data_IF_965988026768
#
_entry.id   IF_965988026768
#
_cell.length_a   1.000
_cell.length_b   1.000
_cell.length_c   1.000
_cell.angle_alpha   90.00
_cell.angle_beta   90.00
_cell.angle_gamma   90.00
#
_symmetry.space_group_name_H-M   'P 1'
#
loop_
_entity.id
_entity.type
_entity.pdbx_description
1 polymer ?
#
# COMPACT_ATOMS: atom_id res chain seq x y z
N UNK A 1 -4.87 -3.94 9.88
CA UNK A 1 -2.86 -4.27 9.64
C UNK A 1 -2.28 -3.05 10.53
N UNK A 2 -1.68 -1.93 10.19
CA UNK A 2 -1.66 -0.82 10.73
C UNK A 2 -1.54 -0.87 12.39
N UNK A 3 -2.63 -0.68 13.22
CA UNK A 3 -2.45 -0.81 14.45
C UNK A 3 -2.41 -2.46 14.87
N UNK A 4 -2.67 -3.27 14.27
CA UNK A 4 -2.27 -4.73 14.71
C UNK A 4 -0.50 -4.96 14.73
N UNK A 5 -0.27 -4.34 13.72
CA UNK A 5 1.53 -3.90 13.47
C UNK A 5 2.17 -3.35 14.57
N UNK A 6 0.92 -1.88 15.08
CA UNK A 6 1.55 -0.86 16.33
C UNK A 6 1.64 -1.92 17.82
N UNK A 7 0.60 -2.62 17.78
CA UNK A 7 0.44 -3.78 18.98
C UNK A 7 1.72 -4.85 19.41
N UNK A 8 2.12 -5.14 18.33
CA UNK A 8 2.89 -6.68 18.12
C UNK A 8 4.39 -5.44 18.26
N UNK A 9 4.80 -5.05 17.60
CA UNK A 9 5.77 -3.78 17.64
C UNK A 9 5.75 -2.68 18.06
N UNK A 10 5.86 -1.85 19.40
CA UNK A 10 5.36 -0.74 19.85
C UNK A 10 6.72 0.44 19.61
N UNK A 11 8.09 -0.50 19.78
CA UNK A 11 9.31 0.73 19.42
C UNK A 11 9.66 0.60 18.20
N UNK A 12 9.45 -0.26 16.97
CA UNK A 12 9.38 -0.38 15.93
C UNK A 12 9.30 0.49 15.11
N UNK A 13 10.46 1.01 14.03
CA UNK A 13 9.70 2.10 13.03
C UNK A 13 8.86 1.15 11.81
N UNK A 14 7.90 1.94 11.61
CA UNK A 14 6.82 1.52 10.62
C UNK A 14 7.19 2.65 9.17
N UNK A 15 6.90 2.05 7.68
CA UNK A 15 6.65 2.53 7.25
C UNK A 15 4.91 2.07 6.45
N UNK A 16 4.15 2.84 6.00
CA UNK A 16 3.18 2.61 5.85
C UNK A 16 3.43 2.88 3.80
N UNK A 17 3.04 1.77 3.12
CA UNK A 17 3.43 1.58 1.97
C UNK A 17 1.89 1.86 0.76
N UNK A 18 1.64 2.69 0.10
CA UNK A 18 0.94 2.70 -0.32
C UNK A 18 1.26 2.52 -2.02
N UNK A 19 1.05 1.30 -2.83
CA UNK A 19 1.42 1.46 -4.09
C UNK A 19 0.31 1.80 -4.96
N UNK A 20 0.14 2.61 -6.32
CA UNK A 20 -0.60 2.78 -7.12
C UNK A 20 0.56 2.88 -8.47
N UNK A 21 -0.38 2.09 -9.37
CA UNK A 21 -0.01 2.16 -10.70
C UNK A 21 -1.00 2.16 -11.78
N UNK A 22 -0.47 2.89 -12.72
CA UNK A 22 -0.90 3.59 -13.90
C UNK A 22 -0.92 2.23 -15.17
N UNK A 23 -2.09 1.99 -15.68
CA UNK A 23 -2.46 0.65 -16.35
C UNK A 23 -1.85 1.00 -17.53
N UNK A 24 -0.83 -0.46 -17.74
CA UNK A 24 0.32 -0.01 -18.79
C UNK A 24 -0.64 0.81 -20.45
N UNK A 25 -2.09 -0.33 -20.42
CA UNK A 25 -3.09 0.50 -21.66
C UNK A 25 -3.11 1.68 -21.57
N UNK A 26 -3.24 2.48 -20.66
CA UNK A 26 -4.00 3.71 -20.05
C UNK A 26 -2.69 4.87 -20.69
N UNK A 27 -1.46 4.36 -19.86
CA UNK A 27 0.25 4.82 -20.11
C UNK A 27 0.24 4.87 -21.56
N UNK A 28 -0.30 3.99 -22.47
CA UNK A 28 0.41 3.99 -24.06
C UNK A 28 -0.89 4.69 -24.91
N UNK A 29 -1.68 4.80 -24.37
CA UNK A 29 -2.74 5.52 -24.91
C UNK A 29 -2.71 6.82 -24.91
N UNK A 30 -2.10 7.56 -23.47
CA UNK A 30 -1.73 8.75 -23.63
C UNK A 30 -0.43 9.39 -24.24
N UNK A 31 0.61 8.49 -24.43
CA UNK A 31 1.52 8.45 -25.64
C UNK A 31 1.10 8.64 -26.51
N UNK A 32 0.29 7.49 -27.21
CA UNK A 32 -0.43 7.82 -28.64
C UNK A 32 -0.59 8.89 -29.08
N UNK A 33 -1.58 9.72 -27.79
CA UNK A 33 -2.38 10.89 -27.79
C UNK A 33 -1.27 12.02 -27.91
N UNK A 34 -0.04 11.65 -28.24
CA UNK A 34 1.11 12.72 -28.08
C UNK A 34 1.19 13.79 -26.44
N UNK A 35 0.73 12.65 -25.58
CA UNK A 35 0.97 13.41 -23.95
C UNK A 35 2.46 12.92 -23.83
N UNK A 36 2.90 14.05 -23.14
CA UNK A 36 4.53 14.40 -22.90
C UNK A 36 4.85 13.69 -21.80
N UNK A 37 6.25 13.24 -21.80
CA UNK A 37 6.94 13.03 -20.36
C UNK A 37 6.69 13.48 -19.47
N UNK A 38 6.42 14.69 -19.52
CA UNK A 38 6.22 15.71 -18.24
C UNK A 38 4.90 15.48 -17.80
N UNK A 39 3.93 15.64 -19.01
CA UNK A 39 2.23 15.68 -18.36
C UNK A 39 2.00 14.15 -17.30
N UNK A 40 2.57 13.17 -17.96
CA UNK A 40 2.57 11.57 -17.24
C UNK A 40 3.11 11.88 -15.91
N UNK A 41 4.72 12.71 -15.94
CA UNK A 41 4.85 12.83 -14.62
C UNK A 41 4.58 13.55 -13.76
N UNK A 42 3.58 14.91 -13.92
CA UNK A 42 2.48 15.66 -13.86
C UNK A 42 0.94 14.73 -12.68
N UNK A 43 0.93 14.49 -13.77
CA UNK A 43 0.02 12.98 -13.27
C UNK A 43 0.52 12.14 -12.29
N UNK A 44 1.71 11.86 -12.42
CA UNK A 44 2.08 10.57 -11.09
C UNK A 44 1.87 11.46 -9.58
N UNK A 45 2.59 12.89 -9.85
CA UNK A 45 2.87 13.71 -8.92
C UNK A 45 1.36 14.15 -8.22
N UNK A 46 0.38 14.58 -9.20
CA UNK A 46 -0.82 14.83 -8.82
C UNK A 46 -1.68 13.29 -7.84
N UNK A 47 -1.59 12.21 -8.12
CA UNK A 47 -2.17 11.09 -7.92
C UNK A 47 -0.95 10.57 -6.72
N UNK A 48 -0.19 11.11 -6.33
CA UNK A 48 0.90 10.76 -5.34
C UNK A 48 0.28 11.39 -3.90
N UNK A 49 -0.25 13.29 -4.56
CA UNK A 49 -0.72 14.19 -3.09
C UNK A 49 -1.89 13.63 -3.21
N UNK A 50 -2.71 12.87 -4.08
CA UNK A 50 -4.25 12.92 -3.69
C UNK A 50 -4.30 11.60 -2.75
N UNK A 51 -3.17 10.29 -3.41
CA UNK A 51 -2.74 9.41 -2.26
C UNK A 51 -3.26 9.58 -0.34
N UNK A 52 -1.81 11.04 -0.85
CA UNK A 52 -1.07 11.30 0.59
C UNK A 52 -2.29 11.55 1.47
N UNK A 53 -3.35 12.13 1.30
CA UNK A 53 -4.65 13.14 1.98
C UNK A 53 -5.20 12.38 1.89
N UNK A 54 -5.81 11.42 1.38
CA UNK A 54 -6.38 10.29 1.53
C UNK A 54 -6.23 9.31 2.90
N UNK A 55 -5.02 9.01 2.49
CA UNK A 55 -4.62 8.10 4.00
C UNK A 55 -4.41 9.36 5.21
N UNK A 56 -4.19 10.17 4.83
CA UNK A 56 -4.42 11.10 6.41
C UNK A 56 -5.53 11.46 7.01
N UNK A 57 -6.56 11.92 5.93
CA UNK A 57 -7.81 11.68 6.22
C UNK A 57 -8.29 10.40 7.25
N UNK A 58 -8.15 8.94 6.60
CA UNK A 58 -8.38 8.00 6.72
C UNK A 58 -8.09 7.83 8.55
N UNK A 59 -6.68 7.85 8.55
CA UNK A 59 -6.04 7.93 9.75
C UNK A 59 -6.44 9.06 10.54
N UNK A 60 -7.27 10.34 10.17
CA UNK A 60 -7.23 11.68 11.11
C UNK A 60 -8.65 11.27 11.73
N UNK A 61 -9.58 10.89 10.62
CA UNK A 61 -11.02 10.46 11.45
C UNK A 61 -11.42 8.71 12.33
N UNK A 62 -10.17 8.09 11.99
CA UNK A 62 -10.37 6.85 12.81
C UNK A 62 -9.15 6.66 14.16
N UNK A 63 -8.17 7.83 14.06
CA UNK A 63 -7.35 8.16 15.15
C UNK A 63 -5.75 7.77 14.42
N UNK A 64 -5.24 8.51 15.27
CA UNK A 64 -3.10 8.66 14.82
C UNK A 64 -2.77 7.59 14.34
N UNK A 65 -1.84 8.01 12.93
CA UNK A 65 -0.86 7.19 12.59
C UNK A 65 -0.12 6.72 13.59
N UNK A 66 -0.02 5.34 14.13
CA UNK A 66 1.05 4.70 14.76
C UNK A 66 2.28 5.97 15.22
N UNK A 67 2.83 6.13 16.18
CA UNK A 67 4.39 6.34 16.21
C UNK A 67 5.03 6.45 15.44
N UNK A 68 6.25 7.30 15.16
CA UNK A 68 7.30 6.13 14.31
C UNK A 68 6.56 5.72 12.54
N UNK A 69 5.32 5.97 12.07
CA UNK A 69 5.12 5.55 11.46
C UNK A 69 5.46 6.63 10.03
N UNK A 70 6.19 6.46 8.55
CA UNK A 70 6.41 7.48 7.20
C UNK A 70 5.34 6.84 6.32
N UNK A 71 4.91 7.60 5.57
CA UNK A 71 4.46 7.22 4.50
C UNK A 71 5.25 7.28 3.46
N UNK A 72 5.03 6.36 2.77
CA UNK A 72 5.86 6.12 1.13
C UNK A 72 4.54 5.70 0.48
N UNK A 73 4.48 6.26 -0.71
CA UNK A 73 4.05 5.96 -1.81
C UNK A 73 4.26 5.70 -2.66
N UNK A 74 4.41 4.54 -3.26
CA UNK A 74 4.95 3.78 -5.03
C UNK A 74 4.38 3.98 -5.88
N UNK A 75 5.00 4.75 -6.94
CA UNK A 75 3.83 4.74 -8.24
C UNK A 75 4.21 2.92 -8.42
N UNK A 76 4.15 2.20 -8.18
CA UNK A 76 4.38 0.62 -8.82
C UNK A 76 2.85 -0.56 -8.16
N UNK A 77 2.89 -1.54 -8.41
CA UNK A 77 1.89 -2.33 -8.17
C UNK A 77 2.13 -2.98 -6.88
N UNK A 78 0.80 -3.24 -6.02
CA UNK A 78 0.78 -2.26 -4.08
C UNK A 78 1.68 -3.94 -3.83
N UNK A 79 1.41 -4.90 -4.52
CA UNK A 79 2.12 -6.33 -4.05
C UNK A 79 3.98 -6.16 -4.30
N UNK A 80 4.07 -5.25 -5.62
CA UNK A 80 5.63 -6.09 -5.99
C UNK A 80 5.98 -4.14 -4.87
N UNK A 81 5.48 -3.55 -4.68
CA UNK A 81 5.97 -2.53 -3.74
C UNK A 81 6.33 -2.92 -2.17
N UNK A 82 5.21 -3.68 -1.66
CA UNK A 82 5.21 -4.47 -0.59
C UNK A 82 6.90 -5.62 -0.14
N UNK A 83 6.52 -6.68 -1.61
CA UNK A 83 7.68 -7.17 -1.67
C UNK A 83 9.10 -6.74 -1.97
N UNK A 84 9.60 -5.58 -2.68
CA UNK A 84 10.70 -4.87 -2.45
C UNK A 84 10.77 -4.59 -1.12
N UNK A 85 9.94 -4.00 -0.69
CA UNK A 85 10.43 -3.68 0.83
C UNK A 85 10.71 -4.89 2.19
N UNK A 86 9.94 -5.83 2.13
CA UNK A 86 10.09 -7.00 2.62
C UNK A 86 12.02 -7.51 2.42
N UNK A 87 12.50 -7.38 1.67
CA UNK A 87 14.03 -7.60 0.95
C UNK A 87 14.93 -6.42 1.37
N UNK A 88 14.32 -5.64 1.77
CA UNK A 88 15.79 -4.23 2.75
C UNK A 88 15.68 -5.22 3.72
N UNK A 89 17.16 -4.56 4.04
CA UNK A 89 17.80 -5.27 5.61
C UNK A 89 16.98 -4.38 6.36
N UNK A 90 17.20 -4.80 7.33
CA UNK A 90 15.90 -3.82 8.95
C UNK A 90 14.50 -4.17 8.52
N UNK A 91 13.80 -5.01 7.40
CA UNK A 91 12.14 -5.04 7.28
C UNK A 91 12.21 -6.03 7.80
N UNK A 92 11.91 -6.49 9.16
CA UNK A 92 11.35 -7.75 9.72
C UNK A 92 9.82 -8.31 10.14
N UNK A 93 9.21 -7.52 9.16
CA UNK A 93 7.60 -7.85 9.22
C UNK A 93 6.95 -6.79 8.29
N UNK A 94 6.17 -7.69 7.38
CA UNK A 94 4.93 -6.79 6.20
C UNK A 94 3.75 -7.30 6.78
N UNK A 95 3.19 -5.99 7.23
CA UNK A 95 1.72 -6.19 7.73
C UNK A 95 0.68 -5.87 6.64
N UNK A 96 -0.40 -6.45 6.47
CA UNK A 96 -1.31 -6.32 5.73
C UNK A 96 -3.14 -6.80 5.81
N UNK A 97 -3.70 -5.95 5.23
CA UNK A 97 -5.20 -6.72 5.59
C UNK A 97 -5.15 -7.77 4.17
N UNK A 98 -6.46 -8.67 4.75
CA UNK A 98 -6.51 -10.01 3.84
C UNK A 98 -7.75 -9.10 2.31
N UNK A 99 -8.00 -8.08 2.72
CA UNK A 99 -8.89 -7.89 1.27
C UNK A 99 -8.03 -6.29 1.34
N UNK A 100 -8.31 -5.53 -0.22
CA UNK A 100 -7.91 -3.96 -0.51
C UNK A 100 -9.84 -3.37 -0.28
N UNK A 101 -9.90 -2.48 -0.71
CA UNK A 101 -11.00 -1.49 -0.93
C UNK A 101 -12.03 -1.79 -1.81
N UNK A 102 -12.04 -2.78 -2.45
CA UNK A 102 -12.52 -3.22 -3.60
C UNK A 102 -12.76 -4.68 -3.73
N UNK A 103 -13.10 -5.26 -1.93
CA UNK A 103 -13.09 -6.70 -1.89
C UNK A 103 -14.90 -7.09 -1.81
N UNK A 104 -15.58 -7.87 -3.14
CA UNK A 104 -16.35 -7.99 -3.05
C UNK A 104 -17.14 -9.45 -2.35
N UNK A 105 -16.01 -10.16 -1.70
CA UNK A 105 -16.44 -11.14 -0.97
C UNK A 105 -15.63 -11.15 0.21
N UNK A 106 -16.24 -11.46 1.32
CA UNK A 106 -15.67 -11.18 2.97
C UNK A 106 -14.61 -12.77 3.51
N UNK A 107 -14.77 -13.81 2.53
CA UNK A 107 -14.05 -14.87 2.56
C UNK A 107 -12.57 -15.24 2.08
N UNK A 108 -12.34 -14.25 0.93
CA UNK A 108 -10.97 -14.64 -0.04
C UNK A 108 -10.11 -13.25 0.16
N UNK A 109 -9.04 -14.45 0.41
CA UNK A 109 -7.50 -13.53 0.49
C UNK A 109 -7.52 -12.71 -0.80
N UNK A 110 -7.35 -11.41 -0.37
CA UNK A 110 -7.00 -10.68 -1.92
C UNK A 110 -5.49 -10.80 -2.29
N UNK A 111 -5.94 -10.53 -3.90
CA UNK A 111 -4.15 -10.50 -4.64
C UNK A 111 -2.97 -10.05 -4.06
N UNK A 112 -3.20 -9.14 -3.62
CA UNK A 112 -1.83 -8.40 -2.75
C UNK A 112 -1.82 -9.13 -2.06
N UNK A 113 -2.66 -10.00 -0.98
CA UNK A 113 -2.12 -10.53 0.09
C UNK A 113 -1.54 -11.69 -0.01
N UNK A 114 -2.44 -12.53 -1.13
CA UNK A 114 -1.68 -14.33 -1.58
C UNK A 114 -0.23 -13.68 -2.14
N UNK A 115 -0.17 -12.69 -3.17
CA UNK A 115 1.37 -12.49 -3.84
C UNK A 115 2.22 -11.97 -2.54
N UNK A 116 2.08 -11.62 -1.83
CA UNK A 116 2.83 -11.26 -0.62
C UNK A 116 3.19 -12.41 0.58
N UNK A 117 2.66 -12.93 0.56
CA UNK A 117 2.56 -14.16 1.83
C UNK A 117 3.73 -15.40 0.88
N UNK A 118 3.44 -15.62 -0.48
CA UNK A 118 4.14 -16.36 -1.29
C UNK A 118 5.43 -15.59 -1.38
N UNK A 119 5.75 -14.55 -1.75
CA UNK A 119 6.94 -13.86 -2.47
C UNK A 119 7.91 -13.23 -1.05
N UNK A 120 7.10 -12.78 0.12
CA UNK A 120 7.78 -12.20 1.40
C UNK A 120 9.09 -12.68 1.62
N UNK A 121 10.66 -11.84 1.94
CA UNK A 121 11.72 -12.43 2.79
C UNK A 121 11.66 -12.01 3.89
N UNK A 122 10.56 -11.86 4.64
CA UNK A 122 10.56 -11.56 6.13
C UNK A 122 8.94 -12.15 6.65
N UNK A 123 8.84 -12.24 8.01
CA UNK A 123 8.00 -12.00 8.60
C UNK A 123 5.96 -11.66 7.94
N UNK A 124 5.19 -12.20 7.54
CA UNK A 124 4.04 -11.78 7.05
C UNK A 124 2.59 -11.91 7.83
N UNK A 125 2.35 -10.81 8.42
CA UNK A 125 1.11 -10.29 9.57
C UNK A 125 0.05 -10.27 8.64
N UNK A 126 -1.01 -11.08 8.49
CA UNK A 126 -2.07 -10.86 7.63
C UNK A 126 -3.43 -10.46 8.20
N UNK A 127 -4.35 -9.37 8.33
CA UNK A 127 -5.12 -8.97 9.52
C UNK A 127 -6.62 -9.02 8.83
N UNK A 128 -7.23 -10.15 9.22
CA UNK A 128 -8.40 -10.16 8.48
C UNK A 128 -9.61 -8.39 8.45
N UNK A 129 -10.58 -7.78 7.61
CA UNK A 129 -10.76 -7.56 7.93
C UNK A 129 -11.71 -7.40 9.18
N UNK A 130 -11.94 -6.48 9.83
CA UNK A 130 -12.40 -6.43 11.08
C UNK A 130 -14.35 -6.79 10.50
N UNK A 131 -14.41 -7.91 11.16
CA UNK A 131 -16.62 -8.02 10.50
C UNK A 131 -16.82 -6.15 12.07
N UNK A 132 -16.88 -5.52 11.20
CA UNK A 132 -17.99 -4.86 12.04
C UNK A 132 -19.30 -5.22 12.20
N UNK A 133 -19.60 -5.21 13.71
CA UNK A 133 -20.76 -5.52 14.44
C UNK A 133 -21.74 -5.27 14.14
#
# INVERSE_FOLDING_TARGET
AALSAARLAPMATRELIHGFEIPLVFKQALLQAGTSQAEIAGYRRSRTAEARLRIRETFGEKGRLPPLTRIRIVPADPAIALLNASRRRGTDLVALGTQGANAVAQHLLGSVARKVLTGARCDVLVVPAASLP
#
